data_IF_248344126206
#
_entry.id   IF_248344126206
#
_cell.length_a   1.000
_cell.length_b   1.000
_cell.length_c   1.000
_cell.angle_alpha   90.00
_cell.angle_beta   90.00
_cell.angle_gamma   90.00
#
_symmetry.space_group_name_H-M   'P 1'
#
loop_
_entity.id
_entity.type
_entity.pdbx_description
1 polymer ?
#
# COMPACT_ATOMS: atom_id res chain seq x y z
N UNK A 1 -31.11 -29.11 18.41
CA UNK A 1 -30.32 -28.18 18.54
C UNK A 1 -29.34 -28.02 17.15
N UNK A 2 -29.57 -26.72 16.40
CA UNK A 2 -29.18 -26.25 15.34
C UNK A 2 -28.32 -24.52 15.88
N UNK A 3 -27.39 -24.19 15.81
CA UNK A 3 -27.03 -23.10 15.58
C UNK A 3 -26.84 -22.05 14.71
N UNK A 4 -27.87 -21.43 14.37
CA UNK A 4 -28.04 -20.42 13.47
C UNK A 4 -26.69 -19.61 13.57
N UNK A 5 -26.14 -19.44 11.95
CA UNK A 5 -24.83 -18.71 12.22
C UNK A 5 -25.48 -17.04 11.41
N UNK A 6 -25.15 -15.80 12.17
CA UNK A 6 -25.08 -14.38 12.18
C UNK A 6 -25.74 -14.16 10.43
N UNK A 7 -26.81 -13.49 10.79
CA UNK A 7 -27.36 -12.48 10.13
C UNK A 7 -26.56 -11.38 9.78
N UNK A 8 -25.87 -11.29 8.58
CA UNK A 8 -25.08 -10.10 8.63
C UNK A 8 -25.62 -8.74 8.94
N UNK A 9 -25.64 -7.77 9.86
CA UNK A 9 -26.62 -6.65 10.06
C UNK A 9 -25.66 -5.92 9.77
N UNK A 10 -26.10 -4.96 8.53
CA UNK A 10 -25.29 -3.77 8.45
C UNK A 10 -25.23 -2.23 9.66
N UNK A 11 -23.93 -2.28 9.44
CA UNK A 11 -23.47 -0.86 9.61
C UNK A 11 -23.88 -0.42 11.49
N UNK A 12 -22.88 -1.33 12.32
CA UNK A 12 -22.81 -0.91 13.32
C UNK A 12 -21.14 -1.28 13.43
N UNK A 13 -20.46 -0.20 12.97
CA UNK A 13 -19.27 -0.31 13.12
C UNK A 13 -18.95 0.15 14.35
N UNK A 14 -18.27 -0.66 15.07
CA UNK A 14 -17.23 -0.65 16.57
C UNK A 14 -16.28 0.98 16.25
N UNK A 15 -16.82 1.53 18.03
CA UNK A 15 -15.54 2.45 17.89
C UNK A 15 -14.39 2.56 17.28
N UNK A 16 -13.46 1.27 17.63
CA UNK A 16 -11.94 0.94 16.62
C UNK A 16 -11.98 0.91 15.46
N UNK A 17 -13.10 0.89 14.98
CA UNK A 17 -13.81 0.27 13.11
C UNK A 17 -13.53 2.09 12.44
N UNK A 18 -14.03 3.15 13.31
CA UNK A 18 -13.62 4.02 12.96
C UNK A 18 -12.83 5.18 12.99
N UNK A 19 -12.18 4.65 13.75
CA UNK A 19 -10.56 5.05 14.21
C UNK A 19 -9.92 4.96 12.71
N UNK A 20 -10.10 3.18 12.73
CA UNK A 20 -9.10 2.25 11.70
C UNK A 20 -9.74 3.49 10.07
N UNK A 21 -10.91 3.48 9.99
CA UNK A 21 -11.11 4.13 9.21
C UNK A 21 -11.25 5.73 8.59
N UNK A 22 -10.96 6.44 9.77
CA UNK A 22 -9.95 7.84 9.30
C UNK A 22 -8.42 7.71 9.29
N UNK A 23 -7.85 6.78 9.86
CA UNK A 23 -6.63 6.98 9.83
C UNK A 23 -6.04 6.80 8.48
N UNK A 24 -7.31 5.65 8.04
CA UNK A 24 -6.62 4.75 6.51
C UNK A 24 -6.89 6.07 5.24
N UNK A 25 -8.08 6.88 5.64
CA UNK A 25 -8.70 8.12 4.55
C UNK A 25 -7.65 8.94 4.59
N UNK A 26 -7.23 9.27 5.99
CA UNK A 26 -5.84 10.11 6.11
C UNK A 26 -4.82 9.85 5.62
N UNK A 27 -3.93 8.68 5.89
CA UNK A 27 -3.23 8.00 5.25
C UNK A 27 -3.18 8.16 3.53
N UNK A 28 -4.48 7.29 3.31
CA UNK A 28 -4.39 7.69 1.61
C UNK A 28 -4.49 8.97 1.36
N UNK A 29 -5.10 10.20 1.80
CA UNK A 29 -4.85 11.41 1.35
C UNK A 29 -3.57 11.78 1.04
N UNK A 30 -2.33 11.31 2.25
CA UNK A 30 -1.01 11.63 2.23
C UNK A 30 -0.18 10.57 1.10
N UNK A 31 -0.65 9.46 0.26
CA UNK A 31 -0.45 8.93 -0.12
C UNK A 31 -0.92 9.10 -2.03
N UNK A 32 -1.72 10.10 -1.88
CA UNK A 32 -2.50 11.14 -3.12
C UNK A 32 -1.37 11.93 -3.42
N UNK A 33 -1.61 13.07 -2.16
CA UNK A 33 0.01 13.91 -2.40
C UNK A 33 1.23 13.43 -2.57
N UNK A 34 1.30 12.60 -2.02
CA UNK A 34 2.89 12.23 -2.40
C UNK A 34 3.33 11.59 -3.94
N UNK A 35 1.99 11.16 -4.37
CA UNK A 35 1.95 10.28 -5.90
C UNK A 35 2.04 12.18 -6.86
N UNK A 36 1.17 12.86 -6.33
CA UNK A 36 0.93 13.70 -6.87
C UNK A 36 2.44 14.94 -6.99
N UNK A 37 3.11 14.84 -6.43
CA UNK A 37 4.29 15.38 -5.63
C UNK A 37 5.35 14.59 -6.86
N UNK A 38 5.35 13.28 -6.88
CA UNK A 38 6.27 12.46 -7.94
C UNK A 38 6.96 13.58 -8.94
N UNK A 39 8.46 13.23 -9.03
CA UNK A 39 9.02 14.24 -10.94
C UNK A 39 7.65 13.13 -12.11
N UNK A 40 7.78 13.53 -13.20
CA UNK A 40 7.56 12.44 -14.33
C UNK A 40 8.85 11.82 -14.15
N UNK A 41 8.22 9.97 -14.74
CA UNK A 41 9.78 9.32 -14.60
C UNK A 41 10.12 9.22 -16.45
N UNK A 42 11.55 9.56 -16.12
CA UNK A 42 12.56 9.57 -17.39
C UNK A 42 12.21 8.12 -17.81
N UNK A 43 13.22 8.04 -19.27
CA UNK A 43 13.68 6.94 -19.68
C UNK A 43 14.76 6.16 -19.39
N UNK A 44 15.37 7.30 -18.47
CA UNK A 44 16.70 6.50 -17.68
C UNK A 44 16.62 6.15 -16.13
N UNK A 45 15.35 6.31 -15.62
CA UNK A 45 14.47 5.53 -14.56
C UNK A 45 14.11 4.26 -15.23
N UNK A 46 13.76 3.87 -16.17
CA UNK A 46 13.03 3.16 -16.87
C UNK A 46 14.48 2.01 -16.91
N UNK A 47 15.16 2.45 -17.62
CA UNK A 47 16.69 1.87 -17.95
C UNK A 47 17.22 1.46 -16.51
N UNK A 48 17.37 2.27 -15.45
CA UNK A 48 17.58 1.91 -14.55
C UNK A 48 17.07 0.57 -13.54
N UNK A 49 15.73 0.42 -13.18
CA UNK A 49 14.73 -0.36 -13.06
C UNK A 49 15.09 -1.90 -13.50
N UNK A 50 15.00 -1.36 -14.84
CA UNK A 50 15.50 -2.63 -15.89
C UNK A 50 16.81 -3.53 -16.01
N UNK A 51 17.08 -2.67 -15.01
CA UNK A 51 18.80 -3.54 -14.50
C UNK A 51 19.05 -4.17 -13.11
N UNK A 52 18.53 -3.30 -12.24
CA UNK A 52 18.46 -3.57 -11.09
C UNK A 52 17.95 -5.04 -10.58
N UNK A 53 16.43 -5.24 -11.37
CA UNK A 53 15.49 -6.54 -11.61
C UNK A 53 16.82 -7.81 -12.19
N UNK A 54 17.90 -7.42 -12.87
CA UNK A 54 18.50 -8.47 -13.38
C UNK A 54 19.12 -9.29 -12.05
N UNK A 55 19.76 -7.86 -11.95
CA UNK A 55 21.15 -8.34 -11.05
C UNK A 55 19.78 -8.95 -9.75
N UNK A 56 18.73 -8.86 -8.95
CA UNK A 56 18.14 -9.68 -8.20
C UNK A 56 17.77 -10.84 -8.44
N UNK A 57 17.13 -11.08 -9.62
CA UNK A 57 16.81 -12.16 -10.43
C UNK A 57 18.43 -13.16 -10.57
N UNK A 58 19.56 -12.86 -10.92
CA UNK A 58 20.40 -13.47 -10.60
C UNK A 58 20.47 -13.50 -9.16
N UNK A 59 20.64 -12.86 -7.77
CA UNK A 59 20.69 -13.72 -7.17
C UNK A 59 20.00 -14.39 -6.46
N UNK A 60 18.63 -14.57 -7.31
CA UNK A 60 18.00 -15.57 -6.35
C UNK A 60 18.05 -17.27 -6.65
N UNK A 61 19.40 -17.22 -7.76
CA UNK A 61 19.41 -18.76 -8.06
C UNK A 61 20.19 -19.41 -7.60
N UNK A 62 20.97 -18.92 -6.15
CA UNK A 62 22.01 -19.71 -5.94
C UNK A 62 22.24 -19.78 -4.21
N UNK A 63 20.82 -20.06 -4.49
CA UNK A 63 20.96 -20.65 -2.03
C UNK A 63 20.80 -21.56 -2.15
N UNK A 64 21.83 -22.11 -2.08
CA UNK A 64 22.16 -23.77 -2.33
C UNK A 64 22.35 -24.57 -1.03
N UNK A 65 23.36 -24.29 0.11
CA UNK A 65 23.15 -24.81 1.62
C UNK A 65 23.50 -23.94 2.82
N UNK A 66 22.39 -24.28 3.58
CA UNK A 66 23.06 -23.92 5.07
C UNK A 66 23.31 -24.54 5.95
N UNK A 67 24.65 -24.47 6.58
CA UNK A 67 24.88 -25.53 7.64
C UNK A 67 25.42 -24.29 8.84
N UNK A 68 24.96 -24.40 10.46
CA UNK A 68 25.78 -23.71 11.29
C UNK A 68 26.64 -24.94 11.97
N UNK A 69 27.41 -24.03 12.95
CA UNK A 69 27.92 -24.35 13.82
C UNK A 69 28.92 -23.32 14.82
N UNK A 70 29.32 -23.25 16.19
CA UNK A 70 30.43 -22.77 16.65
C UNK A 70 31.09 -23.92 17.37
N UNK A 71 32.07 -23.07 18.33
CA UNK A 71 32.84 -21.21 18.58
C UNK A 71 34.15 -21.60 18.93
N UNK A 72 34.28 -20.25 19.03
CA UNK A 72 35.68 -19.73 19.79
C UNK A 72 37.30 -20.98 20.28
N UNK A 73 38.04 -20.14 19.77
CA UNK A 73 39.53 -20.39 20.71
C UNK A 73 40.18 -18.52 19.99
N UNK A 74 41.28 -18.73 21.37
CA UNK A 74 41.86 -17.16 21.30
C UNK A 74 43.43 -17.78 21.80
N UNK A 75 44.51 -17.60 21.89
CA UNK A 75 45.23 -16.47 22.91
C UNK A 75 46.78 -16.04 22.17
N UNK A 76 46.97 -14.50 22.87
CA UNK A 76 48.13 -14.36 23.22
C UNK A 76 49.33 -14.23 22.14
N UNK A 77 50.04 -13.22 21.31
CA UNK A 77 49.86 -11.67 21.90
C UNK A 77 50.82 -11.04 21.05
N UNK A 78 51.37 -9.98 20.52
CA UNK A 78 52.29 -9.27 21.86
C UNK A 78 52.88 -8.25 20.94
N UNK A 79 53.26 -6.73 21.82
CA UNK A 79 54.77 -6.28 21.79
C UNK A 79 54.15 -4.72 20.62
N UNK A 80 53.82 -3.84 21.50
CA UNK A 80 53.85 -2.31 21.92
C UNK A 80 53.49 -1.29 22.69
N UNK A 81 53.87 -0.74 23.45
CA UNK A 81 53.43 0.51 23.52
C UNK A 81 53.68 1.69 22.95
N UNK A 82 52.53 2.12 22.11
CA UNK A 82 52.30 3.44 21.73
C UNK A 82 50.82 4.30 21.63
N UNK A 83 51.14 4.99 22.98
CA UNK A 83 49.65 5.33 23.71
C UNK A 83 48.76 6.43 22.62
N UNK A 84 47.14 5.26 22.06
CA UNK A 84 47.26 5.71 20.62
C UNK A 84 45.80 6.83 21.04
N UNK A 85 45.76 7.66 20.90
CA UNK A 85 45.31 8.67 20.47
C UNK A 85 43.69 8.53 20.62
N UNK A 86 42.60 8.50 21.19
CA UNK A 86 41.33 7.98 21.63
C UNK A 86 40.38 8.67 20.43
N UNK A 87 40.92 10.08 19.71
CA UNK A 87 39.91 10.83 18.86
C UNK A 87 40.78 11.26 17.52
N UNK A 88 42.44 10.60 17.76
CA UNK A 88 42.91 10.78 16.54
C UNK A 88 43.37 12.39 15.93
N UNK A 89 43.44 13.45 16.83
CA UNK A 89 43.48 14.81 16.77
C UNK A 89 45.21 14.97 16.18
N UNK A 90 45.57 14.45 17.18
CA UNK A 90 47.42 14.73 16.58
C UNK A 90 47.48 14.95 14.81
N UNK A 91 46.99 13.99 14.27
CA UNK A 91 46.92 14.49 12.60
C UNK A 91 46.59 15.26 11.99
N UNK A 92 45.89 16.44 12.71
CA UNK A 92 45.37 17.43 12.06
C UNK A 92 46.37 18.55 12.63
N UNK A 93 47.26 18.54 13.81
CA UNK A 93 48.08 19.23 14.19
C UNK A 93 49.47 19.62 13.24
N UNK A 94 49.33 18.46 12.47
CA UNK A 94 51.09 18.72 12.09
C UNK A 94 51.09 19.10 10.99
N UNK A 95 50.37 19.73 10.41
CA UNK A 95 49.93 19.96 9.10
C UNK A 95 49.69 21.96 8.66
N UNK A 96 51.06 22.21 8.23
CA UNK A 96 51.62 23.69 7.58
C UNK A 96 50.87 24.67 8.54
N UNK A 97 52.00 25.53 8.92
CA UNK A 97 52.46 27.21 8.75
C UNK A 97 53.19 27.11 7.71
N UNK A 98 52.10 27.15 6.76
CA UNK A 98 53.11 27.67 5.33
C UNK A 98 52.20 28.98 4.09
N UNK A 99 51.73 29.94 4.05
CA UNK A 99 51.33 30.94 2.73
C UNK A 99 51.36 30.45 1.72
N UNK A 100 50.24 30.52 1.10
CA UNK A 100 50.01 29.70 -0.40
C UNK A 100 48.53 29.89 -0.78
N UNK A 101 49.05 30.98 -2.05
CA UNK A 101 47.52 31.26 -2.31
C UNK A 101 47.15 31.03 -3.36
N UNK A 102 45.95 30.28 -3.89
CA UNK A 102 44.97 30.04 -5.32
C UNK A 102 43.41 29.62 -4.67
N UNK A 103 42.63 29.68 -5.52
CA UNK A 103 41.43 29.66 -5.28
C UNK A 103 40.92 28.19 -6.12
N UNK A 104 40.72 27.36 -4.84
CA UNK A 104 40.43 25.91 -5.23
C UNK A 104 38.73 25.12 -5.27
N UNK A 105 38.22 26.25 -4.58
CA UNK A 105 36.75 25.52 -3.75
C UNK A 105 35.81 25.80 -5.00
N UNK A 106 35.82 25.70 -6.38
CA UNK A 106 34.62 25.29 -7.38
C UNK A 106 34.70 24.06 -7.94
N UNK A 107 35.39 23.30 -7.47
CA UNK A 107 35.24 21.67 -8.15
C UNK A 107 34.87 20.99 -7.19
N UNK A 108 34.97 20.91 -5.95
CA UNK A 108 34.30 20.09 -4.39
C UNK A 108 32.78 20.58 -4.52
N UNK A 109 32.66 21.50 -4.79
CA UNK A 109 31.28 22.34 -4.52
C UNK A 109 30.55 21.64 -5.86
N UNK A 110 31.02 21.70 -7.33
CA UNK A 110 30.47 20.66 -7.71
C UNK A 110 30.26 19.41 -8.32
N UNK A 111 31.11 18.71 -6.95
CA UNK A 111 31.17 17.17 -6.76
C UNK A 111 29.93 16.96 -6.10
N UNK A 112 29.65 17.70 -4.50
CA UNK A 112 28.95 17.66 -3.84
C UNK A 112 27.76 17.79 -4.56
N UNK A 113 27.31 18.62 -5.07
CA UNK A 113 25.91 18.97 -5.96
C UNK A 113 25.85 17.91 -6.76
N UNK A 114 26.45 16.80 -7.36
CA UNK A 114 26.45 15.38 -8.18
C UNK A 114 26.31 14.31 -7.38
N UNK A 115 26.75 14.31 -6.19
CA UNK A 115 26.64 13.58 -5.40
C UNK A 115 25.26 13.11 -4.56
N UNK A 116 24.90 14.58 -4.32
CA UNK A 116 23.41 14.98 -4.24
C UNK A 116 22.41 14.88 -4.87
N UNK A 117 22.58 15.03 -6.30
CA UNK A 117 21.17 15.02 -6.98
C UNK A 117 21.23 13.32 -7.50
N UNK A 118 22.10 12.59 -7.20
CA UNK A 118 22.57 11.30 -7.58
C UNK A 118 21.69 10.17 -6.15
N UNK A 119 21.96 10.84 -5.05
CA UNK A 119 21.02 10.26 -3.57
C UNK A 119 19.68 10.73 -4.00
N UNK A 120 19.21 12.07 -4.56
CA UNK A 120 17.97 12.21 -4.61
C UNK A 120 17.02 11.68 -5.80
N UNK A 121 17.92 11.14 -7.07
CA UNK A 121 17.56 9.82 -8.08
C UNK A 121 17.02 8.50 -7.25
N UNK A 122 17.69 7.89 -6.24
CA UNK A 122 18.26 6.93 -5.80
C UNK A 122 16.54 7.22 -4.83
N UNK A 123 16.48 8.06 -3.78
CA UNK A 123 15.57 8.28 -2.76
C UNK A 123 14.03 8.12 -3.90
N UNK A 124 14.06 9.02 -5.29
CA UNK A 124 13.05 9.48 -5.96
C UNK A 124 12.44 7.22 -6.42
N UNK A 125 13.21 6.68 -6.89
CA UNK A 125 13.17 5.59 -6.98
C UNK A 125 12.47 4.94 -5.99
N UNK A 126 13.00 4.59 -4.48
CA UNK A 126 12.74 3.80 -3.82
C UNK A 126 11.38 4.64 -3.14
N UNK A 127 10.88 5.80 -3.27
CA UNK A 127 9.67 6.56 -3.14
C UNK A 127 8.71 5.96 -3.54
N UNK A 128 8.81 5.77 -5.02
CA UNK A 128 7.99 5.12 -6.27
C UNK A 128 7.76 3.68 -5.77
N UNK A 129 8.76 3.04 -5.11
CA UNK A 129 9.03 1.44 -5.11
C UNK A 129 7.88 1.25 -3.73
N UNK A 130 8.05 2.19 -2.60
CA UNK A 130 7.03 2.90 -1.29
C UNK A 130 5.40 2.75 -1.93
N UNK A 131 5.65 3.21 -2.75
CA UNK A 131 3.94 4.03 -3.03
C UNK A 131 3.29 2.76 -3.73
N UNK A 132 3.89 1.95 -4.87
CA UNK A 132 3.51 0.68 -5.41
C UNK A 132 2.97 -0.49 -4.44
N UNK A 133 4.22 -0.28 -2.99
CA UNK A 133 3.72 -1.19 -2.17
C UNK A 133 3.10 -0.64 -1.52
N UNK A 134 2.80 0.70 -1.46
CA UNK A 134 1.40 1.22 -0.02
C UNK A 134 0.28 0.68 -0.89
N UNK A 135 -0.02 0.61 -2.33
CA UNK A 135 -1.27 0.68 -3.31
C UNK A 135 -1.75 -0.92 -3.45
N UNK A 136 -0.86 -1.74 -3.46
CA UNK A 136 -0.55 -3.86 -3.59
C UNK A 136 -1.23 -3.83 -1.81
N UNK A 137 -0.68 -3.46 -0.65
CA UNK A 137 -1.12 -3.21 0.59
C UNK A 137 -2.09 -2.99 1.12
N UNK A 138 -3.07 -1.57 0.46
CA UNK A 138 -4.06 -1.05 0.52
C UNK A 138 -5.14 -1.77 0.05
N UNK A 139 -4.53 -2.90 -1.40
CA UNK A 139 -5.95 -3.21 -2.22
C UNK A 139 -6.55 -4.78 -1.80
N UNK A 140 -5.00 -5.40 -0.67
CA UNK A 140 -5.68 -6.25 0.00
C UNK A 140 -6.67 -6.17 0.87
N UNK A 141 -7.10 -4.83 1.63
CA UNK A 141 -8.27 -4.41 2.08
C UNK A 141 -9.29 -4.36 1.30
N UNK A 142 -9.73 -4.08 0.25
CA UNK A 142 -10.88 -4.02 -0.58
C UNK A 142 -12.09 -5.16 -0.44
N UNK A 143 -11.75 -6.15 0.77
CA UNK A 143 -13.02 -6.70 1.22
C UNK A 143 -13.89 -6.21 2.70
N UNK A 144 -12.86 -5.10 2.83
CA UNK A 144 -13.67 -4.88 4.18
C UNK A 144 -14.30 -3.28 3.73
N UNK A 145 -15.94 -3.03 3.91
CA UNK A 145 -16.50 -2.34 2.85
C UNK A 145 -16.56 -0.82 3.07
N UNK A 146 -15.85 -0.52 4.25
CA UNK A 146 -15.80 1.21 4.35
C UNK A 146 -14.12 1.63 3.75
N UNK A 147 -13.29 0.79 3.46
CA UNK A 147 -12.03 0.60 2.89
C UNK A 147 -12.28 1.25 0.88
N UNK A 148 -13.34 0.53 0.89
CA UNK A 148 -13.62 0.29 -0.91
C UNK A 148 -13.65 1.71 -1.14
N UNK A 149 -14.44 2.42 -1.03
CA UNK A 149 -15.16 3.85 -1.90
C UNK A 149 -13.30 4.74 -1.81
N UNK A 150 -12.82 4.85 -0.46
CA UNK A 150 -10.86 5.36 -0.84
C UNK A 150 -9.99 4.87 -1.57
N UNK A 151 -10.23 3.09 -1.63
CA UNK A 151 -9.38 2.56 -2.77
C UNK A 151 -9.55 2.33 -3.78
N UNK A 152 -11.06 2.75 -3.96
CA UNK A 152 -11.46 3.17 -5.75
C UNK A 152 -11.06 4.62 -5.95
N UNK A 153 -11.22 5.93 -5.29
CA UNK A 153 -10.40 6.64 -5.37
C UNK A 153 -8.94 6.68 -5.43
N UNK A 154 -8.33 6.17 -4.49
CA UNK A 154 -7.03 6.41 -4.42
C UNK A 154 -6.12 5.57 -5.51
N UNK A 155 -6.72 4.35 -6.25
CA UNK A 155 -5.83 3.95 -6.91
C UNK A 155 -5.89 4.52 -8.67
N UNK A 156 -7.77 4.83 -8.44
CA UNK A 156 -7.79 5.97 -9.74
C UNK A 156 -6.68 6.67 -9.99
N UNK A 157 -6.37 7.64 -8.58
CA UNK A 157 -5.53 8.68 -8.98
C UNK A 157 -4.25 8.28 -9.48
N UNK A 158 -3.77 7.23 -9.12
CA UNK A 158 -2.72 6.25 -9.23
C UNK A 158 -2.34 6.18 -10.75
N UNK A 159 -3.77 5.89 -11.26
CA UNK A 159 -3.74 5.52 -13.15
C UNK A 159 -3.94 6.93 -13.53
N UNK A 160 -4.68 7.63 -12.85
CA UNK A 160 -4.75 9.03 -13.92
C UNK A 160 -3.09 9.89 -13.53
N UNK A 161 -2.19 9.18 -12.76
CA UNK A 161 -1.02 9.88 -12.76
C UNK A 161 0.12 8.85 -13.70
N UNK A 162 -0.01 7.43 -13.79
CA UNK A 162 1.19 6.22 -14.73
C UNK A 162 2.11 7.06 -15.14
N UNK A 163 2.09 8.32 -15.84
CA UNK A 163 3.76 8.87 -15.92
C UNK A 163 4.51 9.43 -14.70
N UNK A 164 4.09 9.26 -13.82
CA UNK A 164 5.07 9.28 -12.80
C UNK A 164 5.82 8.65 -12.17
N UNK A 165 5.50 7.10 -12.74
CA UNK A 165 6.10 6.09 -12.40
C UNK A 165 6.59 5.14 -13.81
N UNK A 166 7.39 4.11 -13.26
CA UNK A 166 8.55 3.61 -14.79
C UNK A 166 7.67 2.89 -15.21
N UNK A 167 8.00 2.07 -16.60
CA UNK A 167 7.23 1.10 -17.30
C UNK A 167 6.99 0.21 -16.92
N UNK A 168 7.19 -0.93 -16.09
CA UNK A 168 7.41 -1.55 -14.83
C UNK A 168 6.52 -1.16 -13.72
N UNK A 169 6.28 -0.21 -13.10
CA UNK A 169 5.24 0.18 -12.01
C UNK A 169 4.28 0.69 -12.71
N UNK A 170 4.10 1.07 -13.69
CA UNK A 170 2.79 1.25 -14.72
C UNK A 170 1.70 -0.33 -15.21
N UNK A 171 2.63 -1.28 -15.71
CA UNK A 171 2.09 -2.84 -15.88
C UNK A 171 1.35 -2.93 -14.18
N UNK A 172 2.03 -2.66 -13.05
CA UNK A 172 1.16 -3.16 -11.89
C UNK A 172 0.43 -2.28 -11.35
N UNK A 173 0.49 -1.04 -11.73
CA UNK A 173 -1.08 0.04 -11.49
C UNK A 173 -1.49 -0.42 -11.99
N UNK A 174 -1.60 -0.68 -13.02
CA UNK A 174 -2.95 -1.29 -14.84
C UNK A 174 -3.37 -2.74 -14.39
N UNK A 175 -2.68 -3.40 -13.65
CA UNK A 175 -3.14 -4.70 -13.41
C UNK A 175 -3.96 -4.41 -11.98
N UNK A 176 -3.72 -3.91 -11.38
CA UNK A 176 -4.24 -3.85 -9.99
C UNK A 176 -5.25 -2.41 -9.86
N UNK A 177 -5.70 -1.30 -11.26
CA UNK A 177 -7.06 -0.70 -11.58
C UNK A 177 -7.59 -1.73 -12.37
N UNK A 178 -7.33 -2.79 -12.98
CA UNK A 178 -8.19 -3.72 -13.72
C UNK A 178 -8.95 -4.10 -12.66
N UNK A 179 -8.40 -4.65 -11.85
CA UNK A 179 -9.02 -5.82 -10.53
C UNK A 179 -9.95 -4.86 -9.50
N UNK A 180 -9.64 -3.63 -9.23
CA UNK A 180 -10.20 -2.75 -8.43
C UNK A 180 -11.36 -2.56 -9.35
N UNK A 181 -11.51 -2.06 -10.95
CA UNK A 181 -12.31 -1.53 -11.34
C UNK A 181 -13.61 -3.03 -11.86
N UNK A 182 -13.08 -4.81 -12.28
CA UNK A 182 -13.91 -5.12 -11.80
C UNK A 182 -14.67 -5.36 -10.88
N UNK A 183 -13.63 -5.61 -9.66
CA UNK A 183 -14.47 -5.41 -7.76
C UNK A 183 -15.50 -3.93 -7.90
N UNK A 184 -15.68 -2.93 -8.48
CA UNK A 184 -16.42 -2.01 -8.17
C UNK A 184 -17.41 -1.99 -9.43
N UNK A 185 -17.28 -3.25 -10.57
CA UNK A 185 -18.48 -3.33 -11.29
C UNK A 185 -19.36 -4.44 -11.10
N UNK A 186 -18.79 -5.63 -10.41
CA UNK A 186 -19.29 -6.32 -9.34
C UNK A 186 -20.37 -5.93 -8.29
N UNK A 187 -19.64 -5.07 -7.43
CA UNK A 187 -20.32 -4.34 -6.72
C UNK A 187 -21.77 -3.46 -7.11
N UNK A 188 -21.88 -2.61 -8.21
CA UNK A 188 -22.65 -1.83 -9.05
C UNK A 188 -23.79 -2.71 -9.33
N UNK A 189 -23.13 -4.03 -9.72
CA UNK A 189 -24.19 -5.10 -10.27
C UNK A 189 -24.67 -5.87 -9.21
N UNK A 190 -24.73 -5.64 -8.19
CA UNK A 190 -25.21 -6.46 -7.09
C UNK A 190 -25.30 -8.60 -7.36
N UNK A 191 -23.76 -8.44 -7.73
CA UNK A 191 -22.97 -9.69 -7.70
C UNK A 191 -22.49 -9.91 -6.91
N UNK A 192 -22.89 -11.00 -6.18
CA UNK A 192 -22.23 -11.82 -4.71
C UNK A 192 -20.64 -11.83 -4.61
N UNK A 193 -19.45 -12.19 -4.26
CA UNK A 193 -18.15 -12.94 -4.48
C UNK A 193 -18.64 -14.06 -4.93
N UNK A 194 -19.49 -14.76 -4.49
CA UNK A 194 -19.93 -15.93 -4.94
C UNK A 194 -20.63 -16.56 -6.30
N UNK A 195 -20.88 -15.46 -7.06
CA UNK A 195 -21.21 -15.32 -8.25
C UNK A 195 -22.73 -15.33 -8.43
N UNK A 196 -23.92 -15.38 -7.60
CA UNK A 196 -24.95 -15.51 -7.14
C UNK A 196 -25.63 -14.17 -7.11
N UNK A 197 -26.54 -13.42 -8.24
CA UNK A 197 -27.43 -12.15 -7.96
C UNK A 197 -28.16 -12.40 -6.39
N UNK A 198 -27.45 -11.38 -5.67
CA UNK A 198 -28.29 -10.98 -4.34
C UNK A 198 -29.37 -10.55 -4.73
N UNK A 199 -30.45 -10.98 -5.22
CA UNK A 199 -32.07 -10.84 -5.15
C UNK A 199 -32.08 -9.44 -4.76
N UNK A 200 -32.70 -8.31 -4.84
CA UNK A 200 -32.79 -6.80 -4.13
C UNK A 200 -34.16 -7.19 -3.38
N UNK A 201 -33.58 -6.69 -1.95
CA UNK A 201 -35.00 -6.93 -0.90
C UNK A 201 -35.84 -6.28 -1.74
N UNK A 202 -36.41 -5.46 -2.59
CA UNK A 202 -37.24 -5.19 -3.49
C UNK A 202 -38.35 -6.37 -4.21
N UNK A 203 -36.87 -7.09 -4.94
CA UNK A 203 -37.05 -8.39 -6.15
C UNK A 203 -37.32 -9.15 -4.71
N UNK A 204 -36.81 -9.32 -3.68
CA UNK A 204 -37.46 -11.18 -2.86
C UNK A 204 -38.74 -10.63 -2.22
N UNK A 205 -38.94 -9.04 -1.99
CA UNK A 205 -40.39 -8.94 -1.38
C UNK A 205 -41.53 -9.07 -2.61
N UNK A 206 -41.33 -8.50 -4.01
CA UNK A 206 -41.79 -9.20 -5.26
C UNK A 206 -42.18 -10.16 -5.47
N UNK A 207 -41.45 -11.14 -5.29
CA UNK A 207 -41.32 -13.02 -5.27
C UNK A 207 -42.69 -13.55 -4.26
N UNK A 208 -42.39 -12.92 -3.41
CA UNK A 208 -42.90 -13.16 -2.03
C UNK A 208 -44.74 -12.93 -2.16
N UNK A 209 -44.73 -11.52 -2.48
CA UNK A 209 -46.31 -11.18 -2.33
C UNK A 209 -46.96 -11.57 -3.78
N UNK A 210 -45.55 -11.47 -5.17
CA UNK A 210 -46.02 -12.38 -6.15
C UNK A 210 -47.27 -13.60 -6.31
N UNK A 211 -46.99 -14.36 -5.17
CA UNK A 211 -47.51 -15.54 -4.67
C UNK A 211 -48.17 -16.07 -3.75
N UNK A 212 -48.58 -14.80 -3.20
CA UNK A 212 -49.53 -14.22 -2.01
C UNK A 212 -51.06 -14.17 -2.94
N UNK A 213 -51.66 -14.60 -2.39
CA UNK A 213 -53.24 -14.36 -3.02
C UNK A 213 -53.74 -13.20 -2.20
N UNK A 214 -53.51 -11.69 -3.66
CA UNK A 214 -54.23 -10.46 -2.88
C UNK A 214 -55.38 -10.52 -2.89
N UNK A 215 -56.25 -10.36 -2.15
CA UNK A 215 -58.00 -10.25 -1.81
C UNK A 215 -58.27 -8.97 -2.49
N UNK A 216 -59.61 -8.74 -3.03
CA UNK A 216 -59.69 -8.39 -3.59
C UNK A 216 -60.53 -6.82 -3.01
N UNK A 217 -60.41 -6.82 -1.38
CA UNK A 217 -60.16 -5.74 -0.69
C UNK A 217 -58.42 -5.24 -0.31
N UNK A 218 -58.08 -5.25 -1.04
CA UNK A 218 -56.71 -4.97 -0.87
C UNK A 218 -55.54 -5.47 0.80
N UNK A 219 -56.55 -6.62 1.24
CA UNK A 219 -55.46 -7.49 2.73
C UNK A 219 -54.98 -8.25 2.41
N UNK A 220 -53.57 -7.85 2.61
CA UNK A 220 -52.35 -9.31 3.06
C UNK A 220 -52.54 -9.55 4.02
N UNK A 221 -52.92 -10.93 3.76
CA UNK A 221 -52.72 -12.24 5.51
C UNK A 221 -54.21 -12.62 5.51
N UNK A 222 -54.39 -13.33 4.44
CA UNK A 222 -55.87 -14.27 4.62
C UNK A 222 -56.09 -15.36 5.21
N UNK A 223 -54.74 -15.90 6.13
CA UNK A 223 -54.83 -16.71 7.04
C UNK A 223 -54.97 -15.99 8.55
N UNK A 224 -56.20 -16.10 9.54
CA UNK A 224 -56.02 -15.03 10.64
C UNK A 224 -55.71 -16.04 11.85
N UNK A 225 -54.33 -15.91 12.74
CA UNK A 225 -53.95 -16.36 13.54
C UNK A 225 -52.41 -15.28 14.10
N UNK A 226 -52.52 -13.74 13.52
CA UNK A 226 -51.48 -13.02 14.36
C UNK A 226 -51.87 -11.99 15.13
N UNK A 227 -51.97 -11.55 16.25
CA UNK A 227 -52.59 -10.53 16.75
C UNK A 227 -51.93 -9.68 16.23
N UNK A 228 -52.18 -8.94 15.62
CA UNK A 228 -51.86 -7.16 15.27
C UNK A 228 -51.75 -6.16 16.50
N UNK A 229 -50.97 -5.82 17.05
CA UNK A 229 -50.59 -4.93 18.15
C UNK A 229 -50.79 -3.61 17.31
N UNK A 230 -52.04 -3.14 17.41
CA UNK A 230 -52.42 -1.68 16.79
C UNK A 230 -51.21 -0.16 17.54
N UNK A 231 -50.48 -0.09 17.77
CA UNK A 231 -49.94 1.21 17.66
C UNK A 231 -50.56 2.76 18.08
N UNK A 232 -51.22 2.65 18.80
CA UNK A 232 -51.97 4.28 19.03
C UNK A 232 -51.00 4.86 19.56
N UNK A 233 -50.85 5.90 19.10
CA UNK A 233 -50.49 7.20 19.49
C UNK A 233 -48.54 6.92 19.35
#
# INVERSE_FOLDING_TARGET
>A
MVRSRSGVRPCEMSKRERCLELIFSKTAGRIKEAISNLPVATEDDDRGEAAALKDETELTDDNGQINQDVPFVAPTEEHKEEESDPFGLNAFISTSVKKGEKPKGKKDTTARIKEEEEENKRFIKSQREALITCLEIAARRYKTPWCQTVLDILVKHAFDNVARFTSRQRDAIDKLWASIREQLTRRKQGKSVNGKLDVNGFEWLQQKYSTEKISIRHSVGGSGDRRAQQWLG
#
